data_IF_434349126491
#
_entry.id   IF_434349126491
#
_cell.length_a   1.000
_cell.length_b   1.000
_cell.length_c   1.000
_cell.angle_alpha   90.00
_cell.angle_beta   90.00
_cell.angle_gamma   90.00
#
_symmetry.space_group_name_H-M   'P 1'
#
loop_
_entity.id
_entity.type
_entity.pdbx_description
1 polymer ?
#
# COMPACT_ATOMS: atom_id res chain seq x y z
N UNK A 1 -17.79 -14.75 18.53
CA UNK A 1 -16.03 -15.64 18.54
C UNK A 1 -14.82 -15.50 17.67
N UNK A 2 -15.14 -14.88 16.60
CA UNK A 2 -13.73 -15.02 15.60
C UNK A 2 -13.14 -13.39 16.01
N UNK A 3 -13.66 -12.39 16.70
CA UNK A 3 -12.95 -11.13 16.64
C UNK A 3 -11.98 -11.45 18.78
N UNK A 4 -12.72 -12.68 19.34
CA UNK A 4 -11.89 -12.67 20.86
C UNK A 4 -10.36 -13.33 20.24
N UNK A 5 -11.07 -14.77 19.45
CA UNK A 5 -10.06 -15.93 19.17
C UNK A 5 -8.93 -14.83 18.65
N UNK A 6 -8.69 -13.88 17.60
CA UNK A 6 -7.90 -12.79 17.22
C UNK A 6 -6.83 -12.28 18.30
N UNK A 7 -7.54 -11.20 19.40
CA UNK A 7 -6.70 -11.00 20.10
C UNK A 7 -6.48 -12.55 21.23
N UNK A 8 -6.32 -12.97 21.43
CA UNK A 8 -6.02 -14.74 21.82
C UNK A 8 -4.57 -15.37 21.34
N UNK A 9 -4.75 -15.19 19.47
CA UNK A 9 -3.60 -15.49 19.17
C UNK A 9 -2.83 -14.64 19.47
N UNK A 10 -2.91 -12.98 19.56
CA UNK A 10 -1.96 -12.09 19.42
C UNK A 10 -1.09 -12.06 20.91
N UNK A 11 -2.08 -12.06 21.98
CA UNK A 11 -1.45 -12.20 23.40
C UNK A 11 -0.49 -13.45 23.11
N UNK A 12 -0.77 -14.67 22.67
CA UNK A 12 -0.36 -15.93 22.41
C UNK A 12 1.27 -15.88 21.80
N UNK A 13 1.45 -14.57 20.54
CA UNK A 13 2.58 -14.32 19.90
C UNK A 13 3.43 -13.56 21.14
N UNK A 14 3.06 -12.24 21.73
CA UNK A 14 3.92 -11.72 22.23
C UNK A 14 4.21 -12.49 23.79
N UNK A 15 3.27 -13.26 24.35
CA UNK A 15 3.77 -14.02 25.52
C UNK A 15 5.31 -14.95 25.07
N UNK A 16 5.52 -16.00 23.22
CA UNK A 16 6.02 -16.39 23.53
C UNK A 16 7.71 -15.27 22.84
N UNK A 17 6.95 -14.06 22.50
CA UNK A 17 8.34 -13.08 22.46
C UNK A 17 9.47 -13.02 23.50
N UNK A 18 8.43 -12.59 24.40
CA UNK A 18 8.50 -11.97 25.64
C UNK A 18 9.60 -13.56 26.35
N UNK A 19 8.94 -14.87 26.52
CA UNK A 19 9.66 -15.75 26.75
C UNK A 19 10.99 -16.04 26.15
N UNK A 20 10.96 -15.78 25.03
CA UNK A 20 12.20 -15.98 23.73
C UNK A 20 13.08 -14.85 24.25
N UNK A 21 12.58 -13.31 24.27
CA UNK A 21 13.95 -12.43 24.85
C UNK A 21 14.33 -12.79 25.98
N UNK A 22 13.30 -12.86 27.19
CA UNK A 22 13.93 -13.21 28.33
C UNK A 22 14.76 -14.60 28.79
N UNK A 23 14.63 -14.94 28.09
CA UNK A 23 15.99 -16.09 27.99
C UNK A 23 17.06 -16.23 27.30
N UNK A 24 17.38 -15.50 26.52
CA UNK A 24 18.22 -14.74 25.69
C UNK A 24 18.69 -13.52 26.36
N UNK A 25 18.57 -12.44 27.02
CA UNK A 25 18.85 -11.56 27.43
C UNK A 25 20.36 -11.63 28.14
N UNK A 26 20.44 -12.36 28.95
CA UNK A 26 21.54 -12.96 29.84
C UNK A 26 22.76 -13.58 29.25
N UNK A 27 22.50 -13.96 27.98
CA UNK A 27 23.48 -15.02 27.40
C UNK A 27 24.10 -13.62 26.19
N UNK A 28 23.08 -12.30 25.56
CA UNK A 28 23.58 -11.40 24.30
C UNK A 28 23.02 -10.72 24.49
N UNK A 29 23.41 -9.38 23.91
CA UNK A 29 22.82 -7.68 23.50
C UNK A 29 21.48 -7.82 23.35
N UNK A 30 21.12 -7.09 24.57
CA UNK A 30 19.54 -6.63 24.66
C UNK A 30 19.09 -6.22 22.62
N UNK A 31 19.84 -5.77 22.05
CA UNK A 31 19.24 -5.63 20.67
C UNK A 31 19.05 -7.00 19.67
N UNK A 32 20.10 -7.80 20.42
CA UNK A 32 19.93 -9.05 19.71
C UNK A 32 19.00 -10.12 19.99
N UNK A 33 18.98 -9.98 21.07
CA UNK A 33 17.55 -10.83 22.19
C UNK A 33 16.69 -10.62 21.74
N UNK A 34 16.33 -9.24 21.25
CA UNK A 34 14.96 -8.46 20.58
C UNK A 34 14.69 -8.93 19.07
N UNK A 35 15.93 -9.00 18.18
CA UNK A 35 16.08 -9.79 16.63
C UNK A 35 15.54 -11.00 16.82
N UNK A 36 16.27 -12.24 17.52
CA UNK A 36 15.57 -13.08 17.61
C UNK A 36 14.11 -13.26 18.24
N UNK A 37 13.87 -12.89 19.05
CA UNK A 37 12.53 -12.89 19.44
C UNK A 37 11.32 -12.30 18.56
N UNK A 38 12.01 -11.55 17.90
CA UNK A 38 10.84 -10.82 17.00
C UNK A 38 10.68 -11.61 15.53
N UNK A 39 12.13 -12.70 15.68
CA UNK A 39 11.90 -13.55 14.43
C UNK A 39 11.33 -14.43 14.98
N UNK A 40 11.01 -15.19 15.75
CA UNK A 40 9.92 -16.30 16.41
C UNK A 40 8.75 -16.04 16.07
N UNK A 41 8.62 -14.55 16.49
CA UNK A 41 7.18 -14.01 16.79
C UNK A 41 6.54 -13.39 15.33
N UNK A 42 7.56 -13.79 14.53
CA UNK A 42 7.26 -13.42 13.02
C UNK A 42 6.78 -14.71 12.34
N UNK A 43 7.62 -15.84 12.51
CA UNK A 43 7.35 -16.86 12.24
C UNK A 43 5.86 -17.75 12.39
N UNK A 44 5.61 -17.56 13.78
CA UNK A 44 4.49 -17.53 14.43
C UNK A 44 3.10 -17.29 13.88
N UNK A 45 3.39 -15.91 13.51
CA UNK A 45 2.84 -14.93 13.18
C UNK A 45 2.00 -15.21 11.82
N UNK A 46 3.03 -15.88 11.03
CA UNK A 46 2.74 -15.91 9.51
C UNK A 46 2.10 -17.59 9.83
N UNK A 47 2.10 -18.32 10.43
CA UNK A 47 1.37 -19.34 10.53
C UNK A 47 -0.07 -19.08 10.81
N UNK A 48 0.14 -18.15 11.87
CA UNK A 48 -1.58 -17.77 12.42
C UNK A 48 -2.45 -17.48 11.26
N UNK A 49 -1.68 -16.08 10.39
CA UNK A 49 -2.53 -15.35 9.29
C UNK A 49 -2.80 -16.25 8.06
N UNK A 50 -1.87 -17.67 7.87
CA UNK A 50 -1.91 -18.54 6.84
C UNK A 50 -3.17 -19.03 7.40
N UNK A 51 -3.39 -19.41 8.73
CA UNK A 51 -4.79 -20.13 9.02
C UNK A 51 -5.66 -19.58 9.16
N UNK A 52 -5.90 -18.52 9.49
CA UNK A 52 -6.62 -17.14 10.19
C UNK A 52 -7.13 -15.77 9.01
N UNK A 53 -6.41 -15.82 8.20
CA UNK A 53 -6.47 -14.81 6.83
C UNK A 53 -6.74 -13.57 7.47
N UNK A 54 -6.10 -13.04 8.72
CA UNK A 54 -6.25 -12.17 9.32
C UNK A 54 -5.88 -10.79 8.21
N UNK A 55 -4.67 -10.84 7.21
CA UNK A 55 -4.51 -9.83 5.64
C UNK A 55 -4.30 -10.56 5.12
N UNK A 56 -4.70 -9.63 4.15
CA UNK A 56 -5.54 -10.14 2.77
C UNK A 56 -4.29 -10.76 1.97
N UNK A 57 -3.01 -10.06 2.10
CA UNK A 57 -1.93 -10.03 0.73
C UNK A 57 -0.47 -10.76 2.32
N UNK A 58 0.68 -10.86 1.52
CA UNK A 58 1.80 -11.40 2.43
C UNK A 58 2.29 -10.07 2.15
N UNK A 59 2.35 -9.20 1.43
CA UNK A 59 3.02 -8.05 1.19
C UNK A 59 2.75 -7.32 2.69
N UNK A 60 1.42 -7.13 2.29
CA UNK A 60 0.84 -6.15 3.48
C UNK A 60 1.32 -6.94 5.05
N UNK A 61 1.76 -8.14 5.19
CA UNK A 61 2.04 -8.84 6.07
C UNK A 61 3.46 -8.32 6.60
N UNK A 62 4.35 -8.44 5.58
CA UNK A 62 5.75 -8.41 5.47
C UNK A 62 5.85 -7.00 5.91
N UNK A 63 5.21 -5.98 5.10
CA UNK A 63 5.53 -4.16 5.54
C UNK A 63 5.23 -4.10 7.16
N UNK A 64 3.94 -4.84 7.78
CA UNK A 64 3.90 -4.34 8.69
C UNK A 64 4.90 -4.91 9.59
N UNK A 65 4.83 -6.20 9.07
CA UNK A 65 6.29 -6.51 10.57
C UNK A 65 7.53 -5.75 10.14
N UNK A 66 8.63 -5.77 9.57
CA UNK A 66 9.36 -4.54 9.20
C UNK A 66 8.98 -3.49 10.10
N UNK A 67 7.86 -2.81 9.74
CA UNK A 67 7.33 -1.59 10.65
C UNK A 67 7.62 -1.30 12.09
N UNK A 68 7.03 -2.49 12.30
CA UNK A 68 6.80 -3.39 13.99
C UNK A 68 7.90 -3.31 14.13
N UNK A 69 9.20 -4.36 13.77
CA UNK A 69 10.20 -4.73 14.34
C UNK A 69 11.02 -2.72 14.51
N UNK A 70 11.28 -1.83 13.70
CA UNK A 70 11.20 -0.79 13.62
C UNK A 70 11.40 0.11 14.66
N UNK A 71 10.11 0.09 15.02
CA UNK A 71 9.36 0.56 16.31
C UNK A 71 10.20 -0.14 18.14
N UNK A 72 9.97 -1.30 17.62
CA UNK A 72 10.62 -1.93 18.64
C UNK A 72 11.65 -1.59 18.50
N UNK A 73 12.87 -1.55 17.97
CA UNK A 73 14.02 -1.40 17.99
C UNK A 73 14.35 0.23 18.86
N UNK A 74 14.01 1.55 17.98
CA UNK A 74 13.81 2.53 18.44
C UNK A 74 13.12 2.46 19.89
N UNK A 75 11.84 1.94 20.03
CA UNK A 75 11.27 2.04 21.28
C UNK A 75 12.12 1.55 22.84
N UNK A 76 12.58 0.25 22.33
CA UNK A 76 13.43 0.24 23.38
C UNK A 76 14.29 0.55 23.66
N UNK A 77 15.51 1.07 22.60
CA UNK A 77 16.89 1.76 22.76
C UNK A 77 16.74 2.67 23.76
N UNK A 78 15.11 3.37 23.32
CA UNK A 78 15.19 5.14 24.49
C UNK A 78 14.74 4.79 25.37
N UNK A 79 13.68 3.41 25.86
CA UNK A 79 13.62 3.03 27.37
C UNK A 79 14.52 2.87 28.19
N UNK A 80 15.41 2.01 27.57
CA UNK A 80 16.91 1.37 27.78
C UNK A 80 17.59 2.72 28.21
N UNK A 81 17.42 4.17 27.56
CA UNK A 81 19.00 4.99 27.63
C UNK A 81 18.06 5.57 28.84
N UNK A 82 16.60 5.95 29.02
CA UNK A 82 15.93 6.60 30.45
C UNK A 82 16.10 5.84 31.60
N UNK A 83 15.81 4.37 31.46
CA UNK A 83 15.70 3.49 32.50
C UNK A 83 16.80 2.82 32.83
N UNK A 84 17.97 2.37 32.63
CA UNK A 84 18.92 1.28 32.66
C UNK A 84 18.74 -0.06 31.72
N UNK A 85 20.10 -0.70 31.76
CA UNK A 85 19.71 -1.83 31.29
C UNK A 85 18.88 -2.97 32.30
N UNK A 86 19.36 -2.54 33.77
CA UNK A 86 18.83 -3.59 34.58
C UNK A 86 17.10 -3.89 34.53
N UNK A 87 16.61 -2.92 33.99
CA UNK A 87 15.15 -3.01 33.87
C UNK A 87 14.62 -3.50 32.20
N UNK A 88 15.66 -3.98 31.52
CA UNK A 88 15.44 -4.46 30.52
C UNK A 88 14.15 -5.40 29.95
N UNK A 89 13.94 -6.73 30.90
CA UNK A 89 12.87 -7.26 30.29
C UNK A 89 11.25 -6.76 31.09
N UNK A 90 11.81 -5.74 32.04
CA UNK A 90 10.40 -4.96 32.19
C UNK A 90 9.55 -4.50 31.22
N UNK A 91 10.96 -3.20 30.34
CA UNK A 91 10.80 -2.66 29.54
C UNK A 91 10.54 -3.41 28.56
N UNK A 92 10.34 -4.13 28.34
CA UNK A 92 10.43 -5.17 26.84
C UNK A 92 9.01 -5.36 27.23
N UNK A 93 8.40 -5.65 28.18
CA UNK A 93 6.82 -6.01 28.54
C UNK A 93 6.59 -4.88 27.89
N UNK A 94 6.59 -3.27 28.28
CA UNK A 94 5.86 -2.48 27.65
C UNK A 94 5.82 -2.52 25.85
N UNK A 95 7.58 -2.46 25.54
CA UNK A 95 6.99 -2.64 24.21
C UNK A 95 6.21 -3.63 23.53
N UNK A 96 6.12 -5.00 23.94
CA UNK A 96 5.44 -5.91 23.41
C UNK A 96 3.91 -5.65 23.47
N UNK A 97 3.19 -4.89 25.03
CA UNK A 97 2.23 -4.15 24.70
C UNK A 97 1.83 -2.98 23.51
N UNK A 98 3.01 -2.30 23.46
CA UNK A 98 2.73 -1.31 21.99
C UNK A 98 2.73 -2.18 20.37
N UNK A 99 3.78 -3.01 20.72
CA UNK A 99 3.54 -4.15 19.34
C UNK A 99 2.38 -4.54 19.55
N UNK A 100 1.50 -5.14 20.33
CA UNK A 100 0.40 -5.68 20.07
C UNK A 100 -0.67 -5.34 19.71
N UNK A 101 -0.83 -3.34 20.01
CA UNK A 101 -1.66 -2.60 19.76
C UNK A 101 -1.13 -2.33 18.33
N UNK A 102 -0.14 -2.05 17.78
CA UNK A 102 0.53 -1.88 15.97
C UNK A 102 -0.69 -2.83 15.52
N UNK A 103 0.20 -4.45 15.85
CA UNK A 103 -0.06 -5.06 15.26
C UNK A 103 -2.21 -5.37 15.17
N UNK A 104 -2.95 -4.97 16.25
CA UNK A 104 -3.97 -4.84 15.64
C UNK A 104 -4.52 -3.99 14.62
N UNK A 105 -3.92 -3.03 15.00
CA UNK A 105 -4.00 -1.72 13.90
C UNK A 105 -4.10 -1.59 12.73
N UNK A 106 -2.66 -2.81 12.32
CA UNK A 106 -2.56 -2.79 10.89
C UNK A 106 -3.56 -4.16 10.66
N UNK A 107 -3.86 -4.92 11.32
CA UNK A 107 -5.32 -6.12 11.06
C UNK A 107 -6.14 -5.51 10.44
N UNK A 108 -6.43 -4.25 11.34
CA UNK A 108 -7.81 -3.55 11.22
C UNK A 108 -7.97 -2.66 9.84
N UNK A 109 -6.55 -2.28 9.43
CA UNK A 109 -6.07 -1.17 8.34
C UNK A 109 -6.02 -2.63 7.20
N UNK A 110 -5.48 -3.17 7.47
CA UNK A 110 -5.80 -4.18 6.01
C UNK A 110 -6.20 -5.40 5.92
N UNK A 111 -7.41 -5.39 6.88
CA UNK A 111 -8.57 -6.34 6.91
C UNK A 111 -9.07 -6.37 5.18
N UNK A 112 -9.71 -7.77 4.68
CA UNK A 112 -10.18 -7.82 3.45
C UNK A 112 -11.51 -7.46 3.66
N UNK A 113 -11.88 -6.63 2.80
CA UNK A 113 -13.99 -6.17 2.75
C UNK A 113 -13.94 -7.07 1.66
N UNK A 114 -15.34 -7.60 1.61
CA UNK A 114 -16.33 -8.67 0.97
C UNK A 114 -16.66 -7.90 -0.20
N UNK A 115 -16.57 -6.45 -0.52
CA UNK A 115 -16.90 -6.02 -1.54
C UNK A 115 -15.23 -5.29 -2.03
N UNK A 116 -15.20 -5.75 -3.59
CA UNK A 116 -14.03 -5.47 -4.27
C UNK A 116 -14.04 -3.78 -4.38
N UNK A 117 -13.18 -3.14 -3.65
CA UNK A 117 -12.69 -1.71 -3.73
C UNK A 117 -11.87 -1.99 -5.32
N UNK A 118 -11.92 -0.99 -5.78
CA UNK A 118 -11.14 -0.33 -6.96
C UNK A 118 -10.45 1.10 -6.98
N UNK A 119 -9.39 1.06 -7.03
CA UNK A 119 -8.94 2.83 -7.69
C UNK A 119 -8.98 3.01 -9.34
N UNK A 120 -9.84 4.05 -9.61
CA UNK A 120 -9.45 4.74 -11.04
C UNK A 120 -8.80 5.67 -10.96
N UNK A 121 -7.46 5.81 -11.25
CA UNK A 121 -6.60 6.97 -11.22
C UNK A 121 -6.34 7.33 -12.60
N UNK A 122 -6.03 8.74 -12.71
CA UNK A 122 -5.44 9.53 -14.13
C UNK A 122 -4.94 10.64 -13.69
N UNK A 123 -4.59 10.99 -14.45
CA UNK A 123 -3.91 12.91 -14.54
C UNK A 123 -5.55 13.41 -15.36
N UNK A 124 -5.72 15.07 -15.24
CA UNK A 124 -7.04 15.72 -16.06
C UNK A 124 -6.62 15.12 -17.48
N UNK A 125 -7.91 15.35 -18.24
CA UNK A 125 -7.52 16.14 -19.81
C UNK A 125 -8.38 14.50 -20.40
N UNK A 126 -7.24 14.15 -21.35
CA UNK A 126 -7.47 13.22 -22.44
C UNK A 126 -7.53 11.94 -21.50
N UNK A 127 -6.24 11.19 -20.92
CA UNK A 127 -6.09 10.38 -19.59
C UNK A 127 -7.68 10.31 -18.97
N UNK A 128 -8.47 11.31 -18.39
CA UNK A 128 -9.31 11.31 -17.66
C UNK A 128 -10.53 10.95 -18.46
N UNK A 129 -10.88 11.28 -19.73
CA UNK A 129 -11.56 10.97 -20.24
C UNK A 129 -11.65 9.85 -20.91
N UNK A 130 -10.07 8.88 -21.61
CA UNK A 130 -10.05 7.69 -21.65
C UNK A 130 -10.53 6.76 -20.09
N UNK A 131 -10.17 6.85 -19.07
CA UNK A 131 -10.34 5.98 -17.57
C UNK A 131 -11.94 6.01 -17.81
N UNK A 132 -12.76 7.32 -18.02
CA UNK A 132 -13.95 7.42 -18.11
C UNK A 132 -14.98 6.85 -19.10
N UNK A 133 -14.03 6.23 -19.60
CA UNK A 133 -14.88 5.14 -20.83
C UNK A 133 -15.36 3.80 -19.89
N UNK A 134 -14.52 3.87 -19.20
CA UNK A 134 -14.47 2.39 -18.13
C UNK A 134 -15.79 2.28 -17.24
N UNK A 135 -16.84 3.29 -17.70
CA UNK A 135 -17.97 3.35 -16.93
C UNK A 135 -18.78 2.23 -16.61
N UNK A 136 -18.77 0.89 -17.22
CA UNK A 136 -19.36 -0.10 -16.92
C UNK A 136 -18.56 -0.76 -15.85
N UNK A 137 -17.00 -0.57 -15.62
CA UNK A 137 -15.97 -1.40 -14.65
C UNK A 137 -16.41 -0.11 -13.49
N UNK A 138 -16.65 0.78 -13.82
CA UNK A 138 -16.66 1.84 -12.18
C UNK A 138 -17.92 1.80 -11.84
N UNK A 139 -18.92 1.11 -12.58
CA UNK A 139 -20.42 0.97 -11.85
C UNK A 139 -20.67 -0.54 -10.96
N UNK A 140 -19.68 -1.75 -11.66
CA UNK A 140 -19.58 -2.96 -10.94
C UNK A 140 -18.88 -3.05 -9.93
N UNK A 141 -17.93 -2.45 -9.28
CA UNK A 141 -17.24 -2.01 -8.31
C UNK A 141 -17.43 -1.19 -7.34
N UNK A 142 -16.92 -1.31 -5.53
CA UNK A 142 -16.79 -0.21 -5.24
C UNK A 142 -15.78 0.71 -5.61
N UNK A 143 -16.00 1.59 -6.22
CA UNK A 143 -14.76 2.82 -7.08
C UNK A 143 -15.00 3.69 -6.66
N UNK A 144 -13.60 4.03 -6.61
CA UNK A 144 -13.05 5.50 -6.13
C UNK A 144 -11.95 6.12 -7.30
N UNK A 145 -12.78 7.51 -7.83
CA UNK A 145 -12.10 8.10 -9.12
C UNK A 145 -11.08 9.15 -8.17
N UNK A 146 -9.91 8.95 -8.59
CA UNK A 146 -9.07 9.90 -8.28
C UNK A 146 -8.16 10.46 -9.82
N UNK A 147 -8.81 11.85 -9.61
CA UNK A 147 -7.32 13.42 -10.53
C UNK A 147 -7.08 13.91 -9.96
N UNK A 148 -6.23 14.79 -10.93
CA UNK A 148 -5.89 16.36 -10.59
C UNK A 148 -7.17 17.00 -10.37
N UNK A 149 -7.42 18.36 -9.45
CA UNK A 149 -8.41 19.22 -9.02
C UNK A 149 -7.97 20.43 -10.45
N UNK A 150 -9.09 20.25 -11.18
CA UNK A 150 -9.15 21.63 -12.01
C UNK A 150 -10.62 22.33 -12.22
N UNK A 151 -10.65 23.45 -12.98
CA UNK A 151 -12.27 24.07 -13.23
C UNK A 151 -12.70 22.92 -14.51
N UNK A 152 -12.01 22.10 -14.97
CA UNK A 152 -12.87 21.48 -16.14
C UNK A 152 -13.61 20.40 -15.02
N UNK A 153 -12.92 19.79 -13.99
CA UNK A 153 -13.16 18.30 -13.83
C UNK A 153 -14.15 18.47 -12.20
N UNK A 154 -14.66 19.74 -11.61
CA UNK A 154 -14.95 20.16 -10.23
C UNK A 154 -16.59 19.18 -10.28
N UNK A 155 -17.16 18.98 -11.30
CA UNK A 155 -18.61 18.69 -11.35
C UNK A 155 -18.50 16.95 -11.32
N UNK A 156 -17.06 16.34 -11.55
CA UNK A 156 -16.97 15.11 -11.19
C UNK A 156 -17.68 14.23 -9.98
N UNK A 157 -17.81 15.11 -8.70
CA UNK A 157 -18.31 14.48 -7.46
C UNK A 157 -19.84 14.68 -7.83
N UNK A 158 -20.55 15.14 -8.71
CA UNK A 158 -21.98 15.22 -8.95
C UNK A 158 -22.50 13.59 -9.39
N UNK A 159 -21.50 13.34 -10.41
CA UNK A 159 -21.98 12.48 -11.21
C UNK A 159 -21.24 10.96 -10.68
N UNK A 160 -20.17 10.96 -9.66
CA UNK A 160 -19.52 9.77 -9.01
C UNK A 160 -19.73 10.05 -7.81
N UNK A 161 -19.97 9.13 -6.77
CA UNK A 161 -20.19 9.10 -5.21
C UNK A 161 -18.71 9.11 -4.92
N UNK A 162 -17.66 8.46 -4.66
CA UNK A 162 -16.37 8.66 -4.58
C UNK A 162 -15.39 9.56 -5.33
N UNK A 163 -14.98 10.44 -5.25
CA UNK A 163 -14.05 11.21 -6.23
C UNK A 163 -12.92 12.06 -4.91
N UNK A 164 -11.88 11.71 -5.29
CA UNK A 164 -10.84 12.38 -4.42
C UNK A 164 -9.75 12.85 -5.82
N UNK A 165 -9.70 14.21 -5.07
CA UNK A 165 -8.59 15.13 -5.79
C UNK A 165 -7.00 15.19 -5.36
N UNK A 166 -6.14 15.36 -6.00
CA UNK A 166 -4.69 15.29 -6.03
C UNK A 166 -4.35 16.85 -6.39
N UNK A 167 -3.22 17.41 -6.34
CA UNK A 167 -3.32 18.77 -6.75
C UNK A 167 -2.57 18.74 -8.04
N UNK A 168 -3.33 19.26 -9.11
CA UNK A 168 -3.09 20.04 -10.48
C UNK A 168 -1.10 20.62 -10.39
N UNK A 169 -0.49 19.83 -11.05
CA UNK A 169 1.16 19.60 -11.32
C UNK A 169 1.43 20.01 -12.48
N UNK A 170 2.28 20.98 -13.04
CA UNK A 170 2.66 21.01 -14.70
C UNK A 170 3.97 21.26 -14.45
N UNK A 171 4.53 20.51 -15.53
CA UNK A 171 6.29 21.06 -15.59
C UNK A 171 6.70 22.09 -15.90
N UNK A 172 6.19 22.99 -16.20
CA UNK A 172 6.40 24.50 -16.21
C UNK A 172 7.42 25.49 -15.56
N UNK A 173 7.12 24.58 -14.23
CA UNK A 173 7.93 25.26 -13.24
C UNK A 173 8.81 24.23 -12.53
N UNK A 174 9.92 23.44 -12.70
CA UNK A 174 10.34 22.45 -12.19
C UNK A 174 10.77 22.26 -10.58
N UNK A 175 10.66 23.53 -10.09
CA UNK A 175 10.87 23.41 -8.39
C UNK A 175 8.86 23.48 -7.69
N UNK A 176 8.55 24.21 -8.26
CA UNK A 176 6.92 23.99 -7.68
C UNK A 176 6.56 22.62 -7.84
N UNK A 177 6.69 22.12 -8.99
CA UNK A 177 6.51 21.13 -9.67
C UNK A 177 6.93 19.38 -8.73
N UNK A 178 8.19 19.68 -7.89
CA UNK A 178 8.70 18.86 -7.09
C UNK A 178 7.83 19.00 -5.79
N UNK A 179 7.42 19.79 -5.54
CA UNK A 179 6.58 20.09 -4.37
C UNK A 179 5.41 19.67 -4.29
N UNK A 180 4.93 19.93 -5.48
CA UNK A 180 3.45 19.26 -5.92
C UNK A 180 3.62 17.58 -6.07
N UNK A 181 4.07 17.11 -6.71
CA UNK A 181 4.84 16.10 -6.53
C UNK A 181 5.10 15.01 -5.16
N UNK A 182 5.72 15.97 -4.74
CA UNK A 182 6.13 15.12 -3.53
C UNK A 182 5.00 14.88 -2.35
N UNK A 183 4.29 16.00 -2.21
CA UNK A 183 2.73 16.20 -1.17
C UNK A 183 1.87 14.95 -2.39
N UNK A 184 2.05 14.95 -3.74
CA UNK A 184 0.98 14.23 -4.29
C UNK A 184 0.89 12.84 -3.89
N UNK A 185 2.42 12.29 -3.96
CA UNK A 185 3.37 11.19 -2.92
C UNK A 185 2.30 10.94 -2.15
N UNK A 186 2.83 11.96 -0.84
CA UNK A 186 2.17 11.56 0.58
C UNK A 186 0.57 11.36 0.41
N UNK A 187 -0.24 12.15 -0.49
CA UNK A 187 -1.40 12.22 -0.46
C UNK A 187 -2.06 10.60 -1.04
N UNK A 188 -1.22 10.43 -2.14
CA UNK A 188 -1.70 9.04 -2.69
C UNK A 188 -1.46 8.00 -1.74
N UNK A 189 -0.64 7.96 -0.63
CA UNK A 189 -0.39 7.29 0.22
C UNK A 189 -1.39 7.10 1.55
N UNK A 190 -2.18 8.65 2.06
CA UNK A 190 -2.91 8.65 2.59
C UNK A 190 -4.35 8.07 2.29
N UNK A 191 -4.62 8.07 0.60
CA UNK A 191 -5.71 7.84 0.23
C UNK A 191 -5.80 6.29 0.07
N UNK A 192 -4.36 5.42 -0.08
CA UNK A 192 -4.37 4.27 -0.10
C UNK A 192 -4.85 3.54 1.27
N UNK A 193 -4.43 4.35 2.24
CA UNK A 193 -4.86 3.50 3.45
C UNK A 193 -5.88 3.63 3.87
N UNK A 194 -6.57 4.86 3.53
CA UNK A 194 -8.28 5.07 3.77
C UNK A 194 -8.81 4.13 2.83
N UNK A 195 -8.50 3.88 1.82
CA UNK A 195 -9.26 3.11 0.86
C UNK A 195 -9.19 1.37 0.72
N UNK A 196 -8.17 1.79 0.80
CA UNK A 196 -7.77 -0.02 0.83
C UNK A 196 -7.96 -0.86 -0.51
N UNK A 197 -7.76 -0.67 -1.48
CA UNK A 197 -8.07 -1.09 -2.66
C UNK A 197 -7.56 -2.41 -2.98
N UNK A 198 -8.13 -3.46 -3.29
CA UNK A 198 -7.90 -4.64 -4.30
C UNK A 198 -7.34 -4.41 -5.88
N UNK A 199 -8.07 -3.72 -6.68
CA UNK A 199 -6.95 -3.24 -7.45
C UNK A 199 -7.17 -1.42 -7.80
N UNK A 200 -6.07 -1.04 -8.95
CA UNK A 200 -5.79 0.22 -9.16
C UNK A 200 -5.68 -0.11 -10.69
N UNK A 201 -6.90 0.82 -11.27
CA UNK A 201 -6.83 0.80 -12.84
C UNK A 201 -6.14 2.87 -13.47
N UNK A 202 -5.71 2.20 -13.97
CA UNK A 202 -5.19 4.07 -14.65
C UNK A 202 -5.11 3.34 -16.29
N UNK A 203 -5.52 4.88 -16.57
CA UNK A 203 -5.26 5.03 -18.00
C UNK A 203 -3.33 6.21 -18.31
N UNK A 204 -2.77 6.44 -17.08
CA UNK A 204 -1.41 7.18 -17.07
C UNK A 204 -1.90 8.93 -16.10
N UNK A 205 -1.10 9.57 -16.14
CA UNK A 205 0.27 9.50 -16.12
C UNK A 205 0.85 9.78 -15.26
N UNK A 206 2.17 11.19 -14.98
CA UNK A 206 2.75 10.97 -13.68
C UNK A 206 2.20 10.57 -12.70
N UNK A 207 0.68 11.79 -12.44
CA UNK A 207 -0.35 11.57 -11.39
C UNK A 207 -0.40 10.08 -10.75
N UNK A 208 -0.57 9.36 -11.38
CA UNK A 208 -0.69 8.10 -11.32
C UNK A 208 0.52 6.87 -10.35
N UNK A 209 1.61 6.93 -11.15
CA UNK A 209 2.48 6.46 -10.82
C UNK A 209 2.53 5.79 -9.40
N UNK A 210 2.85 6.96 -8.45
CA UNK A 210 3.05 6.82 -7.33
C UNK A 210 1.76 5.91 -6.44
N UNK A 211 0.57 5.98 -7.01
CA UNK A 211 -0.07 5.19 -6.68
C UNK A 211 -0.05 3.67 -6.83
N UNK A 212 0.32 3.69 -8.06
CA UNK A 212 0.77 1.98 -8.38
C UNK A 212 1.46 1.36 -7.49
N UNK A 213 3.01 2.44 -7.66
CA UNK A 213 3.79 1.44 -6.62
C UNK A 213 3.76 1.34 -5.57
N UNK A 214 3.03 2.44 -4.91
CA UNK A 214 2.11 2.27 -3.51
C UNK A 214 1.38 0.85 -3.19
N UNK A 215 0.82 0.78 -4.67
CA UNK A 215 -0.47 -0.17 -4.62
C UNK A 215 0.29 -1.41 -4.65
N UNK A 216 1.07 -1.29 -5.22
CA UNK A 216 2.04 -3.00 -5.85
C UNK A 216 2.77 -2.96 -4.34
N UNK A 217 3.58 -2.23 -3.70
CA UNK A 217 3.73 -3.23 -2.34
C UNK A 217 3.21 -3.54 -1.02
N UNK A 218 2.10 -2.63 -1.69
CA UNK A 218 0.97 -3.36 -0.13
C UNK A 218 -0.15 -3.88 -0.88
N UNK A 219 -0.06 -4.81 -1.85
CA UNK A 219 -0.49 -5.83 -2.08
C UNK A 219 -1.42 -5.68 -3.47
N UNK A 220 -2.12 -4.89 -3.43
CA UNK A 220 -2.47 -4.06 -4.83
C UNK A 220 -2.57 -4.81 -6.06
N UNK A 221 -3.78 -4.79 -6.47
CA UNK A 221 -3.37 -5.51 -8.52
C UNK A 221 -3.32 -4.47 -9.04
N UNK A 222 -2.35 -3.97 -9.71
CA UNK A 222 -1.77 -2.61 -11.02
C UNK A 222 -2.45 -3.68 -12.20
N UNK A 223 -3.52 -2.59 -12.68
CA UNK A 223 -3.56 -2.51 -13.70
C UNK A 223 -3.19 -1.32 -14.80
N UNK A 224 -2.40 -1.29 -15.76
CA UNK A 224 -2.46 0.17 -16.17
C UNK A 224 -2.63 -0.09 -18.22
N UNK A 225 -3.47 1.13 -18.42
CA UNK A 225 -4.03 0.96 -19.87
C UNK A 225 -3.15 2.17 -20.38
N UNK A 226 -2.34 1.93 -21.11
CA UNK A 226 -1.49 2.70 -22.75
C UNK A 226 -2.09 3.93 -23.15
N UNK A 227 -2.07 4.67 -22.98
CA UNK A 227 -2.52 5.74 -23.56
C UNK A 227 -3.02 5.72 -25.25
N UNK A 228 -4.26 5.97 -25.59
CA UNK A 228 -4.60 6.01 -26.78
C UNK A 228 -3.85 6.55 -27.67
N UNK A 229 -3.57 8.22 -27.32
CA UNK A 229 -3.19 9.03 -28.09
C UNK A 229 -1.13 8.57 -28.47
N UNK A 230 -0.88 7.48 -28.10
CA UNK A 230 0.28 7.05 -28.27
C UNK A 230 0.52 5.55 -28.86
N UNK A 231 0.52 5.86 -30.01
CA UNK A 231 0.94 4.47 -31.07
C UNK A 231 2.12 3.37 -31.55
N UNK A 232 3.17 4.61 -31.10
CA UNK A 232 4.28 4.30 -31.41
C UNK A 232 5.78 4.38 -30.21
N UNK A 233 5.82 5.07 -29.53
CA UNK A 233 6.64 5.54 -28.69
C UNK A 233 6.01 4.83 -27.07
N UNK A 234 6.97 4.63 -26.37
CA UNK A 234 6.37 4.71 -24.58
C UNK A 234 6.28 5.86 -23.98
N UNK A 235 5.45 6.10 -23.28
CA UNK A 235 4.74 6.94 -22.41
C UNK A 235 6.17 6.67 -21.35
N UNK A 236 6.21 8.15 -20.57
CA UNK A 236 6.92 8.15 -19.27
C UNK A 236 6.73 7.40 -18.42
N UNK A 237 5.39 7.34 -18.06
CA UNK A 237 4.48 6.70 -17.32
C UNK A 237 4.13 5.39 -17.34
N UNK A 238 4.27 4.80 -18.72
CA UNK A 238 3.88 3.44 -19.27
C UNK A 238 5.50 2.67 -18.97
N UNK A 239 6.81 3.56 -18.86
CA UNK A 239 7.85 2.73 -18.55
C UNK A 239 8.34 2.92 -17.45
N UNK A 240 7.54 3.62 -16.68
CA UNK A 240 7.47 2.99 -15.20
C UNK A 240 6.96 2.08 -14.66
N UNK A 241 5.68 2.27 -14.77
CA UNK A 241 4.89 1.10 -14.39
C UNK A 241 4.54 -0.13 -14.96
N UNK A 242 5.22 -0.11 -16.19
CA UNK A 242 4.91 -1.37 -16.97
C UNK A 242 5.79 -3.12 -16.05
N UNK A 243 7.42 -2.86 -15.41
CA UNK A 243 7.87 -3.83 -14.98
C UNK A 243 6.77 -3.80 -13.25
N UNK A 244 6.20 -3.03 -12.85
CA UNK A 244 5.04 -3.51 -11.61
C UNK A 244 3.95 -4.02 -11.74
N UNK A 245 3.51 -3.48 -13.08
CA UNK A 245 1.53 -3.86 -13.27
C UNK A 245 1.83 -5.19 -13.04
N UNK A 246 0.68 -5.62 -12.90
CA UNK A 246 0.15 -6.86 -12.76
C UNK A 246 -0.01 -7.48 -14.02
N UNK A 247 -1.59 -6.62 -14.66
CA UNK A 247 -1.67 -6.83 -16.36
C UNK A 247 -1.27 -4.94 -16.50
N UNK A 248 -0.99 -4.91 -17.67
CA UNK A 248 -0.51 -3.66 -18.99
C UNK A 248 -1.15 -3.97 -20.14
N UNK A 249 -2.56 -3.28 -20.36
CA UNK A 249 -3.12 -3.18 -21.60
C UNK A 249 -2.42 -1.99 -22.92
N UNK A 250 -2.53 -2.49 -23.93
CA UNK A 250 -2.15 -1.61 -24.38
C UNK A 250 -3.32 -1.56 -26.16
N UNK A 251 -3.71 -0.15 -26.28
CA UNK A 251 -4.87 0.11 -27.64
C UNK A 251 -4.12 -0.17 -28.90
N UNK A 252 -2.83 -0.24 -28.94
CA UNK A 252 -2.57 -0.50 -30.38
C UNK A 252 -1.56 -1.32 -30.80
N UNK A 253 -1.93 -2.44 -31.58
CA UNK A 253 -1.24 -3.75 -31.87
C UNK A 253 0.80 -3.36 -31.94
N UNK A 254 0.90 -1.99 -32.40
CA UNK A 254 1.99 -2.08 -32.89
C UNK A 254 3.04 -1.85 -31.81
N UNK A 255 1.97 -1.22 -30.27
CA UNK A 255 2.34 -1.66 -28.73
C UNK A 255 2.87 -2.62 -28.17
N UNK A 256 3.06 -3.47 -29.19
CA UNK A 256 3.34 -5.33 -28.57
C UNK A 256 4.83 -5.18 -28.07
N UNK A 257 5.52 -4.79 -29.54
CA UNK A 257 6.79 -4.84 -30.02
C UNK A 257 7.36 -4.23 -28.69
N UNK A 258 6.69 -2.96 -28.40
CA UNK A 258 7.25 -1.95 -27.58
C UNK A 258 7.09 -2.48 -25.68
N UNK A 259 6.24 -3.10 -25.54
CA UNK A 259 5.74 -4.08 -24.61
C UNK A 259 5.08 -5.29 -24.58
N UNK A 260 6.61 -5.96 -24.92
CA UNK A 260 6.17 -7.64 -25.14
C UNK A 260 5.25 -8.42 -24.12
N UNK A 261 5.31 -8.04 -22.98
CA UNK A 261 3.87 -8.57 -22.38
C UNK A 261 2.96 -8.15 -22.09
N UNK A 262 2.75 -7.20 -22.43
CA UNK A 262 1.52 -6.50 -22.37
C UNK A 262 0.47 -7.07 -23.41
N UNK A 263 -1.28 -6.81 -22.64
CA UNK A 263 -2.09 -7.30 -23.76
C UNK A 263 -2.70 -6.36 -24.25
N UNK A 264 -3.00 -6.81 -26.10
CA UNK A 264 -4.01 -6.04 -26.53
C UNK A 264 -5.28 -5.98 -26.25
N UNK A 265 -5.71 -4.93 -25.90
CA UNK A 265 -7.16 -4.85 -25.20
C UNK A 265 -8.08 -3.77 -26.61
N UNK A 266 -7.46 -3.70 -28.00
CA UNK A 266 -8.39 -2.50 -28.63
C UNK A 266 -8.75 -1.49 -27.91
N UNK A 267 -9.57 -0.91 -28.88
CA UNK A 267 -9.74 0.68 -27.87
C UNK A 267 -10.91 0.58 -26.92
N UNK A 268 -10.66 1.66 -26.10
CA UNK A 268 -11.88 1.96 -24.73
C UNK A 268 -13.08 2.69 -25.23
N UNK A 269 -12.48 3.51 -26.40
CA UNK A 269 -13.77 4.29 -26.80
C UNK A 269 -14.90 3.46 -27.57
#
# INVERSE_FOLDING_TARGET
MKKLSKIMCYIGVGVLCFGVYYLCIDSMSWWLASVISFICGLILSYFINKKYKFMSSINKFIFSGILIFLIDIIVMNILITLFGMENSALLKVIVIIIELILCYMFTLLFKKNDKKKVIFISSTGGHLNELLQLKPLITKYDSYLITEKTKSNKNLKDKYNNVSYLVYGTKKNLFTYFFIFSFNIIKSFILYLKIRPDAIVTTGTHTAVPMCYIGRILGSKVIFIETFANSTTKTVAGKLVYPIANTFVVQWESMLELYPKAIYGGWIY
#
